data_IF_290488819985
#
_entry.id   IF_290488819985
#
_cell.length_a   1.000
_cell.length_b   1.000
_cell.length_c   1.000
_cell.angle_alpha   90.00
_cell.angle_beta   90.00
_cell.angle_gamma   90.00
#
_symmetry.space_group_name_H-M   'P 1'
#
loop_
_entity.id
_entity.type
_entity.pdbx_description
1 polymer ?
#
# COMPACT_ATOMS: atom_id res chain seq x y z
N UNK A 1 -2.35 -23.74 15.84
CA UNK A 1 -0.80 -23.36 15.87
C UNK A 1 -0.31 -23.13 14.43
N UNK A 2 0.33 -22.42 14.10
CA UNK A 2 0.61 -22.10 12.10
C UNK A 2 1.84 -23.37 11.87
N UNK A 3 1.98 -23.67 11.27
CA UNK A 3 3.02 -24.87 10.75
C UNK A 3 3.50 -23.86 9.37
N UNK A 4 5.50 -24.50 9.30
CA UNK A 4 5.63 -23.80 8.12
C UNK A 4 5.59 -24.92 7.27
N UNK A 5 4.70 -24.71 6.04
CA UNK A 5 4.97 -26.33 4.89
C UNK A 5 5.88 -25.70 4.34
N UNK A 6 6.05 -24.54 3.36
CA UNK A 6 7.21 -24.62 2.54
C UNK A 6 8.18 -23.33 2.73
N UNK A 7 9.07 -23.53 1.92
CA UNK A 7 9.83 -21.79 1.84
C UNK A 7 10.48 -21.42 0.09
N UNK A 8 10.26 -20.43 0.06
CA UNK A 8 10.39 -19.70 -1.57
C UNK A 8 11.57 -19.21 -1.53
N UNK A 9 12.68 -19.43 -2.44
CA UNK A 9 13.79 -18.69 -2.94
C UNK A 9 13.03 -17.26 -3.52
N UNK A 10 13.72 -16.25 -2.45
CA UNK A 10 13.53 -15.10 -3.74
C UNK A 10 15.01 -15.01 -4.46
N UNK A 11 15.03 -14.46 -5.95
CA UNK A 11 16.19 -14.43 -6.74
C UNK A 11 17.20 -13.37 -6.18
N UNK A 12 16.96 -12.59 -5.10
CA UNK A 12 17.61 -11.97 -4.70
C UNK A 12 17.39 -11.42 -3.08
N UNK A 13 17.93 -10.44 -2.27
CA UNK A 13 17.16 -10.20 -0.65
C UNK A 13 15.67 -9.26 -0.91
N UNK A 14 15.09 -9.12 0.14
CA UNK A 14 14.24 -8.44 1.13
C UNK A 14 15.03 -6.44 1.56
N UNK A 15 14.41 -6.07 0.80
CA UNK A 15 14.24 -4.67 1.61
C UNK A 15 13.85 -4.62 3.08
N UNK A 16 14.55 -4.11 3.75
CA UNK A 16 13.83 -3.80 5.50
C UNK A 16 12.54 -2.68 5.72
N UNK A 17 11.68 -2.80 4.85
CA UNK A 17 10.42 -2.15 4.98
C UNK A 17 9.26 -2.44 5.36
N UNK A 18 8.61 -1.98 6.12
CA UNK A 18 7.59 -2.21 6.45
C UNK A 18 6.28 -2.83 5.49
N UNK A 19 5.54 -3.54 5.79
CA UNK A 19 4.35 -4.41 4.44
C UNK A 19 5.00 -4.62 3.15
N UNK A 20 6.31 -5.50 3.49
CA UNK A 20 7.14 -5.53 2.12
C UNK A 20 6.49 -6.62 1.81
N UNK A 21 5.34 -6.95 1.44
CA UNK A 21 4.64 -8.57 0.91
C UNK A 21 3.75 -8.41 0.84
N UNK A 22 3.44 -8.13 -1.15
CA UNK A 22 2.05 -7.98 -1.20
C UNK A 22 1.71 -9.32 -2.07
N UNK A 23 0.81 -9.98 -1.96
CA UNK A 23 -0.38 -11.35 -2.55
C UNK A 23 -0.86 -11.11 -3.56
N UNK A 24 -0.69 -11.85 -5.02
CA UNK A 24 -1.83 -11.78 -5.88
C UNK A 24 -2.34 -12.89 -5.77
N UNK A 25 -3.98 -12.98 -5.55
CA UNK A 25 -4.91 -14.21 -5.59
C UNK A 25 -6.28 -14.08 -6.84
N UNK A 26 -6.04 -15.45 -6.95
CA UNK A 26 -7.15 -15.74 -8.17
C UNK A 26 -8.54 -15.39 -7.63
N UNK A 27 -9.21 -15.15 -8.01
CA UNK A 27 -10.83 -14.18 -7.61
C UNK A 27 -11.68 -15.38 -7.09
N UNK A 28 -11.84 -16.45 -6.23
CA UNK A 28 -12.74 -17.39 -5.88
C UNK A 28 -13.56 -16.47 -5.17
N UNK A 29 -15.00 -16.85 -6.20
CA UNK A 29 -16.52 -16.12 -5.63
C UNK A 29 -16.58 -16.15 -4.44
N UNK A 30 -16.13 -17.42 -3.70
CA UNK A 30 -16.53 -16.60 -2.29
C UNK A 30 -15.28 -17.73 -1.43
N UNK A 31 -15.05 -17.07 -0.48
CA UNK A 31 -14.04 -17.85 0.63
C UNK A 31 -12.47 -17.74 -0.07
N UNK A 32 -11.82 -16.51 -0.02
CA UNK A 32 -9.92 -16.00 0.09
C UNK A 32 -9.32 -16.64 -0.71
N UNK A 33 -9.45 -16.99 -2.15
CA UNK A 33 -8.95 -16.94 -3.04
C UNK A 33 -7.11 -17.24 -3.34
N UNK A 34 -7.10 -18.47 -4.36
CA UNK A 34 -5.95 -19.38 -3.82
C UNK A 34 -4.85 -18.22 -4.17
N UNK A 35 -3.52 -18.13 -3.41
CA UNK A 35 -2.42 -17.40 -3.40
C UNK A 35 -1.36 -17.85 -4.89
N UNK A 36 -1.54 -16.63 -5.63
CA UNK A 36 -0.70 -17.37 -7.30
C UNK A 36 0.65 -16.57 -7.26
N UNK A 37 0.67 -15.79 -6.85
CA UNK A 37 2.20 -14.73 -6.98
C UNK A 37 2.37 -14.08 -5.40
N UNK A 38 3.62 -14.16 -4.96
CA UNK A 38 3.95 -13.30 -4.31
C UNK A 38 4.93 -11.91 -4.97
N UNK A 39 4.91 -10.86 -4.12
CA UNK A 39 5.67 -9.90 -4.48
C UNK A 39 6.66 -9.02 -3.03
N UNK A 40 7.71 -9.01 -3.10
CA UNK A 40 8.80 -8.62 -2.39
C UNK A 40 10.24 -7.47 -3.32
N UNK A 41 9.44 -6.59 -2.57
CA UNK A 41 10.64 -5.07 -2.83
C UNK A 41 11.85 -5.64 -2.33
N UNK A 42 12.89 -5.34 -3.42
CA UNK A 42 14.27 -4.87 -2.90
C UNK A 42 14.79 -3.48 -3.52
N UNK A 43 15.20 -2.53 -2.87
CA UNK A 43 15.58 -1.26 -3.35
C UNK A 43 15.17 -0.75 -4.64
N UNK A 44 15.18 -0.77 -5.94
CA UNK A 44 14.47 -0.37 -6.47
C UNK A 44 13.89 -1.16 -7.79
N UNK A 45 13.60 -2.92 -6.88
CA UNK A 45 13.30 -4.12 -7.95
C UNK A 45 11.76 -4.52 -6.88
N UNK A 46 11.44 -5.18 -8.02
CA UNK A 46 10.25 -5.99 -7.46
C UNK A 46 10.08 -7.44 -7.88
N UNK A 47 10.68 -8.07 -6.55
CA UNK A 47 10.90 -9.67 -6.90
C UNK A 47 9.29 -10.53 -6.97
N UNK A 48 8.71 -10.92 -8.21
CA UNK A 48 7.52 -11.61 -8.05
C UNK A 48 7.83 -13.46 -8.23
N UNK A 49 7.04 -13.90 -7.22
CA UNK A 49 7.62 -15.32 -7.29
C UNK A 49 5.91 -15.84 -7.41
N UNK A 50 5.95 -16.71 -8.50
CA UNK A 50 5.13 -17.71 -8.58
C UNK A 50 4.87 -18.87 -7.13
N UNK A 51 3.74 -19.03 -6.23
CA UNK A 51 3.10 -19.62 -5.19
C UNK A 51 3.10 -21.33 -5.77
N UNK A 52 1.94 -21.47 -6.81
CA UNK A 52 1.50 -22.36 -7.04
C UNK A 52 2.60 -23.40 -8.03
N UNK A 53 2.75 -24.45 -7.59
CA UNK A 53 3.20 -25.25 -8.17
C UNK A 53 3.37 -25.82 -9.26
N UNK A 54 2.12 -25.58 -9.76
CA UNK A 54 1.73 -25.84 -11.12
C UNK A 54 2.06 -24.79 -11.97
N UNK A 55 2.51 -23.63 -11.60
CA UNK A 55 3.13 -22.27 -12.33
C UNK A 55 4.18 -22.59 -12.25
N UNK A 56 4.66 -23.02 -13.46
CA UNK A 56 6.12 -22.97 -13.97
C UNK A 56 6.98 -21.82 -14.50
N UNK A 57 6.08 -20.40 -14.31
CA UNK A 57 6.67 -19.62 -14.51
C UNK A 57 7.91 -18.93 -13.75
N UNK A 58 9.02 -18.51 -14.27
CA UNK A 58 10.09 -18.33 -13.79
C UNK A 58 9.88 -17.17 -12.48
N UNK A 59 10.22 -16.65 -11.66
CA UNK A 59 10.66 -15.77 -10.83
C UNK A 59 10.78 -14.10 -11.49
N UNK A 60 10.25 -12.78 -11.66
CA UNK A 60 10.01 -12.06 -12.41
C UNK A 60 10.50 -10.85 -11.71
N UNK A 61 11.29 -10.02 -12.06
CA UNK A 61 11.78 -8.40 -11.72
C UNK A 61 11.36 -7.92 -12.54
N UNK A 62 10.63 -6.63 -11.56
CA UNK A 62 10.07 -5.29 -12.17
C UNK A 62 11.02 -4.17 -11.47
N UNK A 63 11.53 -3.30 -12.19
CA UNK A 63 11.89 -2.26 -11.98
C UNK A 63 10.96 -1.11 -11.88
N UNK A 64 11.36 0.11 -10.98
CA UNK A 64 10.91 1.22 -10.85
C UNK A 64 10.59 1.97 -12.62
N UNK A 65 9.52 2.19 -12.77
CA UNK A 65 9.31 3.54 -14.64
C UNK A 65 10.97 4.36 -14.49
N UNK A 66 11.10 4.23 -15.71
CA UNK A 66 12.26 5.15 -15.78
C UNK A 66 13.31 4.38 -15.49
N UNK A 67 13.87 3.42 -14.87
CA UNK A 67 14.95 2.36 -14.70
C UNK A 67 15.80 3.06 -13.99
N UNK A 68 15.35 4.52 -12.94
CA UNK A 68 16.52 5.06 -12.35
C UNK A 68 16.58 4.85 -11.49
N UNK A 69 18.35 4.47 -11.07
CA UNK A 69 19.03 3.86 -9.90
C UNK A 69 19.01 4.72 -9.07
N UNK A 70 18.09 6.02 -8.84
CA UNK A 70 17.58 6.94 -7.86
C UNK A 70 15.95 6.61 -7.06
N UNK A 71 15.97 5.65 -8.18
CA UNK A 71 14.18 5.28 -7.51
C UNK A 71 14.55 4.50 -6.46
N UNK A 72 13.72 3.88 -5.35
CA UNK A 72 13.89 3.57 -4.37
C UNK A 72 11.90 3.17 -4.27
N UNK A 73 11.88 1.83 -4.38
CA UNK A 73 10.46 1.07 -3.73
C UNK A 73 10.21 1.35 -2.65
N UNK A 74 9.13 1.64 -1.84
CA UNK A 74 8.72 1.70 -0.98
C UNK A 74 7.65 0.98 -0.46
N UNK A 75 6.56 0.34 -1.10
CA UNK A 75 5.85 -0.21 -0.92
C UNK A 75 5.07 -1.01 -2.57
N UNK A 76 4.81 -2.15 -2.28
CA UNK A 76 4.23 -2.51 -3.40
C UNK A 76 2.48 -2.89 -2.87
N UNK A 77 1.55 -2.93 -3.78
CA UNK A 77 0.14 -3.74 -3.19
C UNK A 77 -0.43 -4.09 -4.66
N UNK A 78 -0.41 -5.49 -4.48
CA UNK A 78 -1.75 -6.36 -5.50
C UNK A 78 -3.31 -5.50 -4.99
N UNK A 79 -4.22 -5.30 -5.53
CA UNK A 79 -5.81 -5.29 -5.55
C UNK A 79 -6.32 -4.96 -6.57
N UNK A 80 -7.65 -5.12 -6.26
CA UNK A 80 -8.86 -5.05 -7.35
C UNK A 80 -8.82 -3.35 -7.47
N UNK A 81 -9.26 -3.49 -8.77
CA UNK A 81 -9.51 -1.57 -9.04
C UNK A 81 -10.04 -1.91 -10.19
N UNK A 82 -11.03 -1.13 -10.30
CA UNK A 82 -12.35 -1.19 -11.26
C UNK A 82 -12.59 -2.60 -11.68
N UNK A 83 -12.61 -3.77 -10.71
CA UNK A 83 -12.95 -5.46 -11.06
C UNK A 83 -11.88 -5.91 -12.00
N UNK A 84 -10.59 -4.97 -12.01
CA UNK A 84 -9.36 -5.48 -12.31
C UNK A 84 -8.77 -5.62 -11.32
N UNK A 85 -7.66 -6.64 -11.24
CA UNK A 85 -6.17 -7.03 -10.62
C UNK A 85 -5.12 -6.44 -10.96
N UNK A 86 -4.44 -4.94 -10.52
CA UNK A 86 -3.11 -4.79 -10.33
C UNK A 86 -2.66 -4.42 -9.85
N UNK A 87 -1.06 -4.29 -10.00
CA UNK A 87 0.24 -4.22 -9.12
C UNK A 87 0.27 -2.59 -8.53
N UNK A 88 0.22 -2.25 -7.77
CA UNK A 88 0.07 -0.85 -7.61
C UNK A 88 1.75 -0.40 -7.10
N UNK A 89 2.70 0.26 -7.13
CA UNK A 89 4.00 0.57 -6.70
C UNK A 89 4.13 2.12 -6.56
N UNK A 90 4.64 2.01 -5.00
CA UNK A 90 5.04 3.10 -4.46
C UNK A 90 6.25 3.25 -4.48
N UNK A 91 6.86 4.59 -5.08
CA UNK A 91 8.21 4.51 -4.66
C UNK A 91 8.71 6.12 -4.59
N UNK A 92 10.09 6.71 -4.84
CA UNK A 92 10.43 7.75 -4.32
C UNK A 92 9.95 8.70 -5.72
N UNK A 93 9.92 8.19 -6.87
CA UNK A 93 9.71 9.03 -7.92
C UNK A 93 7.89 9.23 -8.08
N UNK A 94 6.55 8.39 -6.85
CA UNK A 94 5.90 8.58 -7.49
C UNK A 94 5.27 6.94 -7.41
N UNK A 95 4.09 7.25 -7.89
CA UNK A 95 3.12 5.57 -7.95
C UNK A 95 2.80 5.64 -9.62
N UNK A 96 3.12 4.43 -9.46
CA UNK A 96 2.72 3.22 -10.60
C UNK A 96 2.20 2.79 -10.67
N UNK A 97 1.01 2.11 -11.69
CA UNK A 97 -0.08 1.46 -11.80
C UNK A 97 0.67 0.58 -12.98
N UNK A 98 0.71 -0.74 -12.44
CA UNK A 98 0.86 -2.22 -13.94
C UNK A 98 -0.40 -3.11 -13.84
N UNK A 99 -0.59 -2.94 -14.71
CA UNK A 99 -1.61 -4.47 -14.80
C UNK A 99 -1.20 -5.70 -13.61
N UNK A 100 -2.38 -7.10 -14.25
CA UNK A 100 -1.73 -7.39 -13.14
C UNK A 100 -0.20 -8.50 -13.13
N UNK A 101 -0.27 -8.98 -14.15
CA UNK A 101 1.56 -9.49 -14.04
C UNK A 101 2.41 -8.54 -14.19
N UNK A 102 2.51 -7.42 -13.97
CA UNK A 102 3.50 -6.00 -13.75
C UNK A 102 4.50 -5.82 -15.51
N UNK A 103 3.37 -5.63 -16.25
CA UNK A 103 4.53 -6.04 -17.99
C UNK A 103 4.03 -4.85 -18.20
N UNK A 104 2.58 -4.32 -18.27
CA UNK A 104 2.47 -3.44 -19.04
C UNK A 104 2.22 -1.82 -17.49
N UNK A 105 2.35 -1.01 -18.25
CA UNK A 105 2.57 0.52 -17.16
C UNK A 105 1.14 0.76 -17.94
N UNK A 106 0.37 0.69 -16.94
CA UNK A 106 -1.44 1.39 -17.11
C UNK A 106 -1.26 3.07 -16.57
N UNK A 107 -0.87 3.52 -15.19
CA UNK A 107 -1.08 5.08 -14.66
C UNK A 107 0.02 5.24 -14.19
N UNK A 108 0.70 6.71 -14.25
CA UNK A 108 1.31 6.88 -13.34
C UNK A 108 1.25 8.10 -12.98
N UNK A 109 1.43 8.96 -11.81
CA UNK A 109 1.37 10.35 -10.82
C UNK A 109 2.93 10.26 -9.94
N UNK A 110 3.19 11.37 -10.00
CA UNK A 110 4.70 11.57 -9.66
C UNK A 110 4.00 11.63 -7.76
N UNK A 111 3.04 12.51 -7.40
CA UNK A 111 2.51 12.16 -5.89
C UNK A 111 3.43 12.98 -4.95
N UNK A 112 4.39 14.21 -5.80
CA UNK A 112 4.85 15.45 -5.09
C UNK A 112 4.33 16.21 -4.87
N UNK A 113 4.34 16.89 -3.40
CA UNK A 113 3.73 18.02 -2.71
C UNK A 113 4.72 18.78 -2.40
N UNK A 114 5.92 18.37 -1.98
CA UNK A 114 6.86 18.99 -1.48
C UNK A 114 7.40 19.66 -2.53
N UNK A 115 8.77 20.80 -1.89
CA UNK A 115 10.06 20.94 -2.85
C UNK A 115 10.70 19.93 -3.93
N UNK A 116 11.24 20.56 -5.17
CA UNK A 116 11.75 19.37 -5.70
C UNK A 116 13.30 19.12 -5.06
N UNK A 117 13.91 19.69 -4.44
CA UNK A 117 15.08 19.54 -4.34
C UNK A 117 14.85 18.58 -2.58
N UNK A 118 13.75 18.57 -2.13
CA UNK A 118 13.70 17.22 -1.19
C UNK A 118 13.60 15.85 -1.36
N UNK A 119 13.70 14.76 -0.52
CA UNK A 119 13.49 13.72 -0.74
C UNK A 119 12.14 13.46 -0.66
N UNK A 120 11.29 13.10 -1.48
CA UNK A 120 9.98 12.76 -1.56
C UNK A 120 9.68 11.45 -1.61
N UNK A 121 8.94 10.63 -1.07
CA UNK A 121 8.21 9.47 -1.15
C UNK A 121 6.91 9.00 -1.50
N UNK A 122 6.14 8.09 -1.80
CA UNK A 122 5.03 7.55 -1.72
C UNK A 122 4.92 6.35 -0.73
N UNK A 123 4.77 6.30 0.09
CA UNK A 123 3.99 5.19 0.80
C UNK A 123 2.62 4.99 1.73
N UNK A 124 2.32 3.77 2.24
CA UNK A 124 0.89 3.73 2.83
C UNK A 124 -0.21 3.65 1.34
N UNK A 125 -0.69 2.40 0.94
CA UNK A 125 -1.28 2.31 -0.37
C UNK A 125 -2.30 1.30 -0.04
N UNK A 126 -3.41 1.68 -0.05
CA UNK A 126 -4.75 1.26 0.21
C UNK A 126 -6.03 1.28 -0.72
N UNK A 127 -6.63 0.19 -1.13
CA UNK A 127 -7.96 0.41 -1.90
C UNK A 127 -9.10 0.65 -1.01
N UNK A 128 -9.79 1.27 -1.26
CA UNK A 128 -11.31 1.41 -0.90
C UNK A 128 -12.33 1.10 -1.75
N UNK A 129 -13.23 0.12 -1.99
CA UNK A 129 -14.28 -0.82 -2.14
C UNK A 129 -13.98 -0.93 -3.69
N UNK A 130 -12.43 -1.42 -4.02
CA UNK A 130 -12.28 -1.67 -5.25
C UNK A 130 -12.45 -0.31 -5.87
N UNK A 131 -12.42 0.66 -5.88
CA UNK A 131 -12.89 1.79 -7.06
C UNK A 131 -12.37 2.79 -6.68
N UNK A 132 -11.54 3.16 -5.60
CA UNK A 132 -10.77 4.07 -4.87
C UNK A 132 -9.61 3.27 -4.60
N UNK A 133 -8.38 3.77 -5.08
CA UNK A 133 -6.69 3.96 -4.40
C UNK A 133 -6.35 5.14 -3.58
N UNK A 134 -5.97 4.88 -2.45
CA UNK A 134 -5.34 5.83 -1.69
C UNK A 134 -4.07 5.80 -1.29
N UNK A 135 -3.06 6.61 -1.65
CA UNK A 135 -1.65 6.46 -1.53
C UNK A 135 -1.34 7.78 -0.89
N UNK A 136 -0.72 7.59 0.29
CA UNK A 136 -0.31 9.09 1.39
C UNK A 136 1.30 9.95 0.75
N UNK A 137 2.22 10.54 0.71
CA UNK A 137 3.44 10.87 0.66
C UNK A 137 3.98 11.82 1.79
N UNK A 138 5.35 11.73 1.82
CA UNK A 138 6.61 12.29 2.82
C UNK A 138 5.70 13.71 2.59
N UNK A 139 5.03 14.29 2.32
CA UNK A 139 4.80 15.84 2.52
C UNK A 139 3.05 15.72 3.56
N UNK A 140 2.76 14.60 3.92
CA UNK A 140 1.86 14.36 4.72
C UNK A 140 0.15 14.74 3.73
N UNK A 141 0.49 14.52 2.23
CA UNK A 141 -0.52 14.56 1.62
C UNK A 141 -1.31 13.44 1.32
N UNK A 142 -2.56 13.06 1.55
CA UNK A 142 -3.03 11.24 0.78
C UNK A 142 -3.96 12.30 -0.39
N UNK A 143 -3.41 11.21 -1.45
CA UNK A 143 -3.80 11.59 -2.73
C UNK A 143 -4.58 9.95 -2.98
N UNK A 144 -5.84 10.76 -3.66
CA UNK A 144 -7.17 9.68 -3.89
C UNK A 144 -7.28 9.48 -5.45
N UNK A 145 -7.17 8.14 -5.94
CA UNK A 145 -7.43 8.72 -7.17
C UNK A 145 -8.37 7.34 -7.65
N UNK A 146 -9.26 6.85 -8.71
CA UNK A 146 -10.45 6.89 -8.71
C UNK A 146 -10.36 6.15 -10.24
N UNK A 147 -11.72 4.80 -10.40
CA UNK A 147 -11.80 4.34 -12.14
C UNK A 147 -12.56 5.22 -12.54
N UNK A 148 -12.77 6.17 -13.27
CA UNK A 148 -13.89 6.81 -14.28
C UNK A 148 -14.75 6.02 -14.99
N UNK A 149 -14.25 4.81 -15.60
CA UNK A 149 -14.92 3.96 -16.92
C UNK A 149 -14.50 2.31 -16.25
N UNK A 150 -15.83 1.51 -17.01
CA UNK A 150 -15.49 0.56 -17.16
C UNK A 150 -14.13 0.31 -17.86
N UNK A 151 -13.51 0.77 -18.55
CA UNK A 151 -12.25 -0.07 -19.15
C UNK A 151 -11.29 0.63 -18.28
N UNK A 152 -11.46 0.79 -16.86
CA UNK A 152 -10.36 0.84 -16.00
C UNK A 152 -9.09 1.86 -16.29
N UNK A 153 -9.75 3.54 -16.82
CA UNK A 153 -9.45 4.20 -16.92
C UNK A 153 -9.10 4.87 -15.49
N UNK A 154 -7.66 4.80 -14.74
CA UNK A 154 -7.84 5.70 -14.01
C UNK A 154 -7.56 6.81 -13.88
N UNK A 155 -8.00 7.59 -12.67
CA UNK A 155 -7.25 9.13 -12.40
C UNK A 155 -7.64 9.83 -11.17
N UNK A 156 -6.96 11.00 -11.09
CA UNK A 156 -6.51 11.06 -10.12
C UNK A 156 -7.80 12.50 -9.60
N UNK A 157 -8.56 11.95 -8.18
CA UNK A 157 -9.83 12.95 -8.24
C UNK A 157 -9.08 13.71 -6.85
N UNK A 158 -8.90 13.47 -5.86
CA UNK A 158 -8.44 14.74 -4.89
C UNK A 158 -7.24 14.17 -3.75
N UNK A 159 -6.98 15.42 -3.28
CA UNK A 159 -5.66 15.55 -2.30
C UNK A 159 -6.50 16.08 -1.06
N UNK A 160 -6.25 15.24 -0.02
CA UNK A 160 -6.51 15.64 1.22
C UNK A 160 -5.19 16.07 1.98
N UNK A 161 -5.13 17.29 2.30
CA UNK A 161 -4.29 17.46 3.27
C UNK A 161 -4.99 17.40 4.70
N UNK A 162 -4.60 16.67 5.83
CA UNK A 162 -4.94 16.52 7.01
C UNK A 162 -3.99 16.08 7.74
N UNK A 163 -2.25 15.88 7.44
CA UNK A 163 -1.42 15.80 8.09
C UNK A 163 -0.40 16.09 7.85
N UNK A 164 0.39 16.68 9.24
CA UNK A 164 1.69 17.53 9.40
C UNK A 164 3.05 17.22 8.77
N UNK A 165 3.11 16.02 8.53
CA UNK A 165 4.00 14.71 8.72
C UNK A 165 3.74 13.64 7.52
N UNK A 166 4.76 12.93 6.71
CA UNK A 166 4.97 12.17 5.83
C UNK A 166 3.92 11.09 6.31
N UNK A 167 3.13 10.73 5.43
CA UNK A 167 1.78 9.38 5.62
C UNK A 167 2.84 7.67 5.22
N UNK A 168 2.78 6.94 6.31
CA UNK A 168 3.68 5.73 6.45
C UNK A 168 3.09 4.92 6.12
N UNK A 169 1.65 4.49 6.73
CA UNK A 169 1.03 3.40 6.58
C UNK A 169 -0.58 4.07 6.01
N UNK A 170 -0.98 3.02 5.35
CA UNK A 170 -2.66 3.17 5.04
C UNK A 170 -3.43 1.92 5.31
N UNK A 171 -4.26 1.72 5.90
CA UNK A 171 -5.45 0.85 6.19
C UNK A 171 -6.23 0.50 5.76
N UNK A 172 -7.19 0.33 4.72
CA UNK A 172 -8.52 -0.12 4.35
C UNK A 172 -9.46 -0.68 5.16
N UNK A 173 -10.57 -0.91 5.20
CA UNK A 173 -11.78 -1.67 5.38
C UNK A 173 -13.17 -1.67 4.05
N UNK A 174 -14.02 -2.17 4.38
CA UNK A 174 -15.12 -1.73 3.41
C UNK A 174 -16.10 -1.45 2.87
N UNK A 175 -15.94 -0.95 4.14
CA UNK A 175 -16.92 1.03 4.19
C UNK A 175 -15.92 2.35 4.40
N UNK A 176 -14.48 1.94 5.32
CA UNK A 176 -13.83 2.96 5.69
C UNK A 176 -12.32 3.07 5.20
N UNK A 177 -11.61 4.11 4.90
CA UNK A 177 -9.96 3.91 4.84
C UNK A 177 -9.35 4.71 5.96
N UNK A 178 -8.55 4.08 6.79
CA UNK A 178 -7.66 4.88 7.95
C UNK A 178 -6.28 5.03 7.39
N UNK A 179 -6.10 6.58 7.23
CA UNK A 179 -4.50 6.29 7.46
C UNK A 179 -3.41 6.27 8.61
N UNK A 180 -2.80 5.15 8.81
CA UNK A 180 -1.54 6.56 9.79
C UNK A 180 -0.69 7.22 9.33
N UNK A 181 -0.29 8.00 10.28
CA UNK A 181 1.04 9.17 9.98
C UNK A 181 2.23 8.76 11.12
N UNK A 182 3.17 8.98 10.50
CA UNK A 182 4.23 9.35 11.34
C UNK A 182 4.76 10.57 11.02
N UNK A 183 5.01 11.26 12.70
CA UNK A 183 6.34 12.31 12.79
C UNK A 183 7.11 11.62 13.74
N UNK A 184 8.07 11.92 14.55
CA UNK A 184 8.35 11.96 15.80
C UNK A 184 7.12 12.52 16.68
N UNK A 185 7.21 11.83 17.98
CA UNK A 185 5.92 12.27 18.42
C UNK A 185 4.63 12.56 18.50
N UNK A 186 4.19 12.40 17.51
CA UNK A 186 2.76 12.49 17.54
C UNK A 186 2.10 11.84 16.24
N UNK A 187 1.23 10.76 16.35
CA UNK A 187 0.79 10.04 15.18
C UNK A 187 -0.66 10.34 14.47
N UNK A 188 -1.30 10.93 14.03
CA UNK A 188 -2.50 10.92 14.06
C UNK A 188 -3.33 9.28 12.56
N UNK A 189 -4.24 9.33 13.61
CA UNK A 189 -5.70 8.49 12.74
C UNK A 189 -6.31 9.12 11.92
N UNK A 190 -6.48 8.82 10.71
CA UNK A 190 -7.67 9.54 10.14
C UNK A 190 -8.27 8.89 9.56
N UNK A 191 -9.85 8.46 9.99
CA UNK A 191 -10.84 7.78 9.59
C UNK A 191 -11.46 8.68 8.26
N UNK A 192 -11.72 8.17 6.77
CA UNK A 192 -11.99 8.41 5.76
C UNK A 192 -13.20 7.86 4.54
N UNK A 193 -14.45 8.52 4.84
CA UNK A 193 -15.54 8.03 3.93
C UNK A 193 -16.00 8.94 2.76
N UNK A 194 -14.62 9.50 1.84
CA UNK A 194 -14.72 10.42 1.34
C UNK A 194 -14.20 12.03 2.15
N UNK A 195 -14.75 12.13 3.43
CA UNK A 195 -14.75 12.97 4.01
C UNK A 195 -13.53 12.45 5.48
N UNK A 196 -13.13 13.39 5.98
CA UNK A 196 -12.50 13.14 7.56
C UNK A 196 -13.69 13.09 8.62
N UNK A 197 -13.84 11.76 8.97
CA UNK A 197 -14.68 11.68 9.60
C UNK A 197 -14.17 11.93 11.14
N UNK A 198 -13.35 11.31 11.26
CA UNK A 198 -12.42 11.52 12.96
C UNK A 198 -10.93 11.64 12.61
N UNK A 199 -10.63 12.51 13.76
CA UNK A 199 -8.48 11.94 13.63
C UNK A 199 -8.39 12.00 15.37
N UNK A 200 -7.65 11.03 15.86
CA UNK A 200 -7.05 10.85 17.02
C UNK A 200 -6.26 10.81 17.22
N UNK A 201 -4.67 11.40 18.35
CA UNK A 201 -3.89 11.41 18.27
C UNK A 201 -3.06 10.67 19.16
N UNK A 202 -2.21 10.07 18.75
CA UNK A 202 -1.27 9.63 19.99
C UNK A 202 0.16 10.12 20.39
N UNK A 203 -0.12 10.82 21.08
CA UNK A 203 1.46 11.48 21.95
C UNK A 203 2.58 10.76 22.29
N UNK A 204 3.72 11.29 22.14
CA UNK A 204 4.90 10.42 21.93
C UNK A 204 5.20 9.02 22.16
N UNK A 205 4.88 8.97 20.64
CA UNK A 205 5.04 7.35 20.26
C UNK A 205 5.08 7.28 18.86
N UNK A 206 5.28 6.54 18.09
CA UNK A 206 5.54 6.66 16.37
C UNK A 206 5.05 5.19 15.90
N UNK A 207 3.85 5.55 15.66
CA UNK A 207 3.32 4.31 14.69
C UNK A 207 3.91 3.64 13.95
N UNK A 208 4.19 2.57 13.57
CA UNK A 208 4.34 1.89 12.84
C UNK A 208 3.77 1.01 11.65
N UNK A 209 2.40 0.27 11.86
CA UNK A 209 1.34 0.09 11.45
C UNK A 209 0.24 0.49 12.17
N UNK A 210 -0.95 0.10 11.28
CA UNK A 210 -2.50 0.04 10.90
C UNK A 210 -2.82 -0.77 10.86
N UNK A 211 -4.07 -1.45 11.23
CA UNK A 211 -5.10 -2.46 10.86
C UNK A 211 -6.46 -2.27 11.47
N UNK A 212 -7.54 -2.50 10.43
CA UNK A 212 -8.88 -3.00 10.84
C UNK A 212 -8.99 -4.28 11.65
N UNK A 213 -10.04 -4.17 12.28
CA UNK A 213 -9.92 -5.47 13.51
C UNK A 213 -11.25 -6.25 12.12
N UNK A 214 -12.20 -5.53 11.53
CA UNK A 214 -13.14 -6.46 10.97
C UNK A 214 -13.37 -5.04 9.51
N UNK A 215 -14.13 -6.20 9.33
CA UNK A 215 -14.18 -5.54 7.56
C UNK A 215 -15.89 -4.51 7.34
N UNK A 216 -15.92 -4.46 8.46
CA UNK A 216 -17.05 -3.78 8.95
C UNK A 216 -16.52 -1.65 9.41
N UNK A 217 -15.19 -2.18 9.39
CA UNK A 217 -14.27 -1.00 10.09
C UNK A 217 -14.78 -0.55 11.47
N UNK A 218 -15.53 -1.07 11.97
CA UNK A 218 -16.12 -0.63 13.56
C UNK A 218 -15.16 -0.58 14.55
N UNK A 219 -13.83 -1.17 14.32
CA UNK A 219 -12.51 -0.76 15.24
C UNK A 219 -11.03 -0.98 14.29
N UNK A 220 -10.45 -0.42 14.42
CA UNK A 220 -9.08 -0.95 14.05
C UNK A 220 -8.22 -0.78 15.24
N UNK A 221 -7.05 -1.22 15.18
CA UNK A 221 -5.67 -1.27 15.82
C UNK A 221 -4.35 -0.70 15.35
N UNK A 222 -3.45 0.49 15.85
CA UNK A 222 -2.68 0.73 15.71
C UNK A 222 -0.96 0.33 16.76
N UNK A 223 0.08 0.03 15.98
CA UNK A 223 1.26 -0.63 16.74
C UNK A 223 2.26 0.72 16.84
N UNK A 224 2.93 0.98 17.52
CA UNK A 224 3.97 1.52 18.53
C UNK A 224 5.70 0.90 18.12
N UNK A 225 6.38 2.18 17.65
CA UNK A 225 7.36 1.33 17.91
C UNK A 225 8.09 1.84 19.11
N UNK A 226 9.23 1.04 19.55
CA UNK A 226 9.78 1.35 20.93
C UNK A 226 9.13 0.95 21.68
N UNK A 227 7.57 0.50 22.09
CA UNK A 227 6.88 0.09 23.25
C UNK A 227 6.38 -1.14 23.17
N UNK A 228 5.41 -1.66 23.87
CA UNK A 228 4.76 -3.00 24.06
C UNK A 228 3.74 -2.75 24.24
N UNK A 229 3.06 -1.47 23.31
CA UNK A 229 1.93 -1.15 23.08
C UNK A 229 1.21 -1.34 21.98
N UNK A 230 -0.13 -1.81 21.94
CA UNK A 230 -0.93 -2.07 20.82
C UNK A 230 -2.23 -0.97 21.30
N UNK A 231 -2.59 0.24 20.53
CA UNK A 231 -3.54 0.44 20.95
C UNK A 231 -4.59 0.14 19.59
N UNK A 232 -5.85 0.01 20.62
CA UNK A 232 -7.20 -0.23 19.96
C UNK A 232 -8.25 0.39 20.07
N UNK A 233 -8.94 1.40 18.92
CA UNK A 233 -10.12 2.41 18.75
C UNK A 233 -11.17 1.11 17.96
N UNK A 234 -12.30 1.33 18.48
CA UNK A 234 -13.46 1.39 18.58
C UNK A 234 -14.61 2.31 18.31
N UNK A 235 -15.32 2.60 17.15
CA UNK A 235 -16.46 3.14 16.98
C UNK A 235 -17.67 2.62 17.80
#
# INVERSE_FOLDING_TARGET
>A
MYERENTLLLSSTASALCNNLSVNRTSAKSKGGVATKLAVVHQNNINIIPVAESDKTRPQYITCHNNSALCEVMQVLWCDLGFEVVLVVASTLGLDIYDRDGVDLLFSHPCMDGPEDEYSFVKGIATLNNEVLCAGNSSGVLRVFGVLDEETCLSFMDRKEGHMDAITDIASSRNYSSSAVRPGWTAVICLWEINLLCSSQINDQMLVGGRFLNTNGTGFCVSAYDTNLVHCFKT
#
